data_IF_401461552501
#
_entry.id   IF_401461552501
#
_cell.length_a   1.000
_cell.length_b   1.000
_cell.length_c   1.000
_cell.angle_alpha   90.00
_cell.angle_beta   90.00
_cell.angle_gamma   90.00
#
_symmetry.space_group_name_H-M   'P 1'
#
loop_
_entity.id
_entity.type
_entity.pdbx_description
1 polymer ?
#
# COMPACT_ATOMS: atom_id res chain seq x y z
N UNK A 1 -11.97 -8.94 -10.03
CA UNK A 1 -12.49 -7.71 -9.17
C UNK A 1 -11.44 -6.44 -9.70
N UNK A 2 -12.08 -5.33 -10.59
CA UNK A 2 -10.93 -4.69 -10.75
C UNK A 2 -10.64 -4.04 -10.02
N UNK A 3 -10.91 -3.63 -8.38
CA UNK A 3 -10.33 -2.67 -7.40
C UNK A 3 -9.02 -3.41 -6.84
N UNK A 4 -9.26 -4.78 -7.24
CA UNK A 4 -8.42 -5.89 -6.72
C UNK A 4 -7.09 -6.14 -7.55
N UNK A 5 -7.40 -6.41 -8.78
CA UNK A 5 -6.47 -5.94 -9.91
C UNK A 5 -5.72 -4.66 -9.46
N UNK A 6 -5.86 -3.81 -9.57
CA UNK A 6 -5.40 -1.95 -9.56
C UNK A 6 -4.63 -2.58 -7.73
N UNK A 7 -5.20 -2.98 -7.22
CA UNK A 7 -4.02 -2.99 -5.52
C UNK A 7 -3.25 -4.15 -5.89
N UNK A 8 -3.32 -5.13 -6.45
CA UNK A 8 -2.37 -5.89 -6.73
C UNK A 8 -1.10 -5.59 -7.48
N UNK A 9 -1.88 -4.64 -8.82
CA UNK A 9 -0.77 -4.30 -9.38
C UNK A 9 0.38 -2.64 -8.65
N UNK A 10 -0.43 -2.31 -8.09
CA UNK A 10 0.03 -1.16 -6.98
C UNK A 10 1.35 -1.90 -6.01
N UNK A 11 0.96 -2.99 -5.65
CA UNK A 11 1.51 -3.68 -4.31
C UNK A 11 3.13 -3.96 -5.45
N UNK A 12 2.69 -5.06 -6.48
CA UNK A 12 3.90 -5.36 -7.21
C UNK A 12 4.72 -4.12 -7.88
N UNK A 13 4.29 -3.09 -8.35
CA UNK A 13 4.67 -1.72 -8.55
C UNK A 13 5.54 -1.04 -7.42
N UNK A 14 4.86 -1.28 -6.23
CA UNK A 14 5.80 -0.84 -4.83
C UNK A 14 6.81 -1.63 -4.08
N UNK A 15 7.17 -3.19 -4.83
CA UNK A 15 7.95 -3.95 -4.65
C UNK A 15 9.63 -3.74 -4.99
N UNK A 16 8.76 -3.34 -6.42
CA UNK A 16 9.62 -2.77 -7.28
C UNK A 16 10.68 -1.39 -7.26
N UNK A 17 9.77 -0.70 -6.74
CA UNK A 17 9.99 0.72 -6.59
C UNK A 17 10.83 1.12 -5.28
N UNK A 18 10.70 -0.32 -4.57
CA UNK A 18 11.30 -0.14 -2.96
C UNK A 18 12.68 -0.07 -3.38
N UNK A 19 13.24 -1.33 -4.27
CA UNK A 19 14.50 -1.33 -4.73
C UNK A 19 15.31 -0.34 -4.89
N UNK A 20 15.11 0.74 -5.51
CA UNK A 20 15.29 2.05 -5.97
C UNK A 20 15.90 3.07 -4.91
N UNK A 21 15.40 2.75 -3.45
CA UNK A 21 15.23 3.32 -2.13
C UNK A 21 17.24 3.35 -1.76
N UNK A 22 17.73 4.11 -0.95
CA UNK A 22 18.83 3.61 -0.33
C UNK A 22 18.90 2.26 0.74
N UNK A 23 20.12 2.11 0.91
CA UNK A 23 20.10 0.41 1.62
C UNK A 23 19.89 0.42 3.30
N UNK A 24 20.02 2.28 3.62
CA UNK A 24 19.51 2.50 5.08
C UNK A 24 18.28 2.91 5.31
N UNK A 25 17.33 2.52 4.08
CA UNK A 25 16.16 2.23 4.20
C UNK A 25 15.39 1.37 4.00
N UNK A 26 16.01 0.24 4.03
CA UNK A 26 15.60 -1.07 3.83
C UNK A 26 14.58 -1.69 5.12
N UNK A 27 14.93 -1.28 6.37
CA UNK A 27 14.02 -1.75 7.40
C UNK A 27 13.34 -0.65 7.80
N UNK A 28 13.41 0.70 7.34
CA UNK A 28 12.70 1.74 8.22
C UNK A 28 11.37 2.12 6.29
N UNK A 29 12.03 3.17 6.12
CA UNK A 29 10.92 3.72 4.61
C UNK A 29 10.48 2.81 4.16
N UNK A 30 11.25 1.76 3.18
CA UNK A 30 11.25 0.55 2.21
C UNK A 30 9.63 -0.14 2.83
N UNK A 31 10.58 -0.87 4.05
CA UNK A 31 9.55 -1.57 4.79
C UNK A 31 8.16 -1.27 5.13
N UNK A 32 7.73 -0.12 5.70
CA UNK A 32 6.81 0.54 5.77
C UNK A 32 5.77 0.76 4.25
N UNK A 33 6.62 0.86 2.88
CA UNK A 33 6.01 0.76 2.13
C UNK A 33 5.39 -0.31 1.72
N UNK A 34 6.37 -1.22 1.82
CA UNK A 34 5.95 -2.81 1.54
C UNK A 34 4.46 -2.98 1.98
N UNK A 35 4.67 -2.79 3.68
CA UNK A 35 3.57 -3.19 4.94
C UNK A 35 2.22 -2.54 4.13
N UNK A 36 2.27 -0.98 3.91
CA UNK A 36 1.37 -0.13 3.54
C UNK A 36 0.57 -0.45 2.03
N UNK A 37 1.10 -1.40 1.11
CA UNK A 37 0.94 -1.67 -0.26
C UNK A 37 0.29 -3.24 0.13
N UNK A 38 0.81 -4.35 1.14
CA UNK A 38 0.11 -5.43 1.53
C UNK A 38 -1.17 -5.51 2.10
N UNK A 39 -1.23 -4.24 3.41
CA UNK A 39 -2.58 -3.72 4.04
C UNK A 39 -3.59 -2.78 2.99
N UNK A 40 -3.38 -2.44 1.95
CA UNK A 40 -3.96 -2.01 0.87
C UNK A 40 -4.96 -3.39 0.07
N UNK A 41 -4.17 -4.26 -0.43
CA UNK A 41 -4.87 -5.81 -0.78
C UNK A 41 -5.48 -6.42 -0.47
N UNK A 42 -4.88 -6.64 0.54
CA UNK A 42 -5.08 -7.78 2.30
C UNK A 42 -6.80 -7.41 2.31
N UNK A 43 -7.09 -5.80 3.05
CA UNK A 43 -8.31 -5.70 3.36
C UNK A 43 -9.12 -5.20 2.31
N UNK A 44 -8.63 -5.40 1.10
CA UNK A 44 -9.79 -5.55 0.06
C UNK A 44 -10.14 -6.67 -0.47
N UNK A 45 -9.24 -7.36 0.17
CA UNK A 45 -9.55 -9.53 -0.31
C UNK A 45 -10.89 -9.58 0.75
N UNK A 46 -10.17 -8.98 2.18
CA UNK A 46 -11.25 -9.50 3.20
C UNK A 46 -12.30 -8.74 3.58
N UNK A 47 -12.18 -7.35 2.89
CA UNK A 47 -13.57 -6.19 2.84
C UNK A 47 -14.92 -7.25 1.87
N UNK A 48 -14.25 -8.23 0.35
CA UNK A 48 -14.66 -8.51 -0.41
C UNK A 48 -15.45 -10.06 0.32
N UNK A 49 -14.78 -10.72 0.62
CA UNK A 49 -15.24 -11.99 1.20
C UNK A 49 -16.38 -11.54 2.61
N UNK A 50 -16.96 -10.53 3.15
CA UNK A 50 -17.58 -10.23 4.24
C UNK A 50 -18.88 -10.37 3.73
N UNK A 51 -19.89 -10.76 4.35
CA UNK A 51 -21.45 -10.90 4.42
C UNK A 51 -21.93 -9.80 4.65
N UNK A 52 -21.92 -8.73 5.42
CA UNK A 52 -22.61 -7.87 5.55
C UNK A 52 -21.69 -6.46 5.22
N UNK A 53 -22.81 -5.29 4.58
CA UNK A 53 -21.91 -3.92 3.98
C UNK A 53 -21.09 -3.48 5.18
N UNK A 54 -21.68 -3.62 6.08
CA UNK A 54 -21.20 -2.75 7.14
C UNK A 54 -19.16 -3.57 8.01
N UNK A 55 -19.68 -4.86 7.62
CA UNK A 55 -18.43 -5.42 7.91
C UNK A 55 -17.45 -4.93 6.47
N UNK A 56 -17.46 -4.84 5.11
CA UNK A 56 -17.18 -5.21 3.95
C UNK A 56 -16.55 -3.19 3.86
N UNK A 57 -17.49 -2.20 4.71
CA UNK A 57 -16.93 -0.95 5.24
C UNK A 57 -16.00 -0.90 5.77
N UNK A 58 -15.87 -1.61 7.05
CA UNK A 58 -14.87 -1.35 8.32
C UNK A 58 -13.40 -1.94 7.44
N UNK A 59 -13.12 -3.04 6.41
CA UNK A 59 -12.22 -3.29 5.95
C UNK A 59 -11.44 -2.63 4.69
N UNK A 60 -12.61 -2.05 4.04
CA UNK A 60 -12.11 -0.98 2.81
C UNK A 60 -11.74 0.82 3.73
N UNK A 61 -12.27 0.67 4.28
CA UNK A 61 -11.71 2.32 5.35
C UNK A 61 -10.51 1.60 5.82
N UNK A 62 -9.98 0.42 6.14
CA UNK A 62 -8.44 0.62 6.70
C UNK A 62 -7.74 0.57 5.34
N UNK A 63 -7.94 -0.38 4.19
CA UNK A 63 -7.45 -0.46 2.70
C UNK A 63 -7.35 1.30 2.66
N UNK A 64 -8.19 2.28 2.69
CA UNK A 64 -8.24 3.25 2.39
C UNK A 64 -7.11 4.62 3.44
N UNK A 65 -7.17 3.94 4.35
CA UNK A 65 -6.04 4.57 5.36
C UNK A 65 -4.11 4.32 4.84
N UNK A 66 -4.32 3.13 4.51
CA UNK A 66 -3.31 2.05 3.74
C UNK A 66 -2.66 2.85 2.89
N UNK A 67 -3.45 3.36 1.42
CA UNK A 67 -3.58 4.27 0.51
C UNK A 67 -2.95 5.24 0.97
N UNK A 68 -3.46 6.48 1.58
CA UNK A 68 -3.05 7.40 2.37
C UNK A 68 -1.75 6.99 3.01
N UNK A 69 -1.20 6.49 3.74
CA UNK A 69 -0.34 6.07 4.09
C UNK A 69 0.77 6.30 3.36
N UNK A 70 0.83 5.06 2.20
CA UNK A 70 1.88 5.13 0.71
C UNK A 70 1.81 6.15 0.21
N UNK A 71 0.86 6.81 -0.04
CA UNK A 71 0.77 8.16 -0.69
C UNK A 71 2.28 9.16 -0.18
N UNK A 72 1.95 9.22 0.90
CA UNK A 72 2.65 10.22 1.96
C UNK A 72 4.09 9.80 2.15
N UNK A 73 4.30 8.28 2.23
CA UNK A 73 5.43 7.69 2.33
C UNK A 73 6.13 7.86 0.66
N UNK A 74 5.67 7.99 -0.39
CA UNK A 74 5.89 8.23 -1.60
C UNK A 74 6.52 9.90 -1.74
N UNK A 75 5.41 10.75 -1.53
CA UNK A 75 6.20 12.06 -1.14
C UNK A 75 7.20 12.81 -0.01
N UNK A 76 7.43 11.24 0.59
CA UNK A 76 8.78 11.41 1.30
C UNK A 76 9.80 11.12 0.22
N UNK A 77 9.17 10.36 -0.53
CA UNK A 77 10.69 9.83 -0.87
C UNK A 77 11.07 10.42 -1.88
N UNK A 78 10.00 11.47 -2.71
CA UNK A 78 10.21 12.86 -3.73
C UNK A 78 11.10 13.51 -3.21
N UNK A 79 10.80 14.12 -1.91
CA UNK A 79 10.93 15.38 -1.10
C UNK A 79 12.76 14.93 -0.87
N UNK A 80 13.02 13.69 -0.33
CA UNK A 80 14.33 13.07 0.32
C UNK A 80 15.33 12.82 -1.14
N UNK A 81 14.82 12.93 -2.55
CA UNK A 81 15.10 12.61 -3.99
C UNK A 81 15.71 11.40 -4.11
N UNK A 82 14.93 10.27 -3.58
CA UNK A 82 15.31 9.10 -3.43
C UNK A 82 14.57 8.54 -4.65
N UNK A 83 13.58 9.57 -5.42
CA UNK A 83 12.93 9.22 -6.89
C UNK A 83 12.79 10.11 -7.71
N UNK A 84 13.19 10.30 -8.82
CA UNK A 84 13.20 11.66 -9.78
C UNK A 84 11.83 11.64 -10.56
#
# INVERSE_FOLDING_TARGET
MIVWDKAKKLTIDTYRLVKFLPKEELYSLSDQMRRAAISIISNIAEGSGRVTARETRYFLGIARGSVNELHAQLIVCQELEYLT
#
